data_IF_495685933937
#
_entry.id   IF_495685933937
#
_cell.length_a   1.000
_cell.length_b   1.000
_cell.length_c   1.000
_cell.angle_alpha   90.00
_cell.angle_beta   90.00
_cell.angle_gamma   90.00
#
_symmetry.space_group_name_H-M   'P 1'
#
loop_
_entity.id
_entity.type
_entity.pdbx_description
1 polymer ?
#
# COMPACT_ATOMS: atom_id res chain seq x y z
N UNK A 1 -10.51 0.17 3.97
CA UNK A 1 -9.87 -1.37 3.65
C UNK A 1 -8.76 -2.39 3.70
N UNK A 2 -7.56 -1.70 4.41
CA UNK A 2 -6.77 -2.35 4.79
C UNK A 2 -6.94 -3.62 6.49
N UNK A 3 -8.50 -4.07 6.14
CA UNK A 3 -8.48 -4.56 7.32
C UNK A 3 -7.59 -5.83 7.63
N UNK A 4 -7.30 -6.01 8.99
CA UNK A 4 -7.26 -5.69 9.94
C UNK A 4 -6.11 -4.83 10.32
N UNK A 5 -5.66 -4.80 9.60
CA UNK A 5 -4.44 -3.48 9.98
C UNK A 5 -3.13 -3.88 8.98
N UNK A 6 -2.01 -3.03 9.00
CA UNK A 6 -0.61 -3.00 8.41
C UNK A 6 -1.56 -2.42 7.54
N UNK A 7 -0.46 -1.19 6.79
CA UNK A 7 -0.12 -0.61 5.37
C UNK A 7 -1.18 0.89 5.61
N UNK A 8 -2.03 1.21 6.69
CA UNK A 8 -3.15 1.80 6.67
C UNK A 8 -1.85 3.49 7.01
N UNK A 9 -1.04 3.51 8.07
CA UNK A 9 -0.10 4.67 8.04
C UNK A 9 0.31 5.23 6.79
N UNK A 10 1.01 4.15 6.49
CA UNK A 10 1.72 4.44 4.93
C UNK A 10 0.87 4.86 3.59
N UNK A 11 -0.15 4.50 3.73
CA UNK A 11 -0.97 4.70 2.56
C UNK A 11 -1.79 6.24 3.10
N UNK A 12 -1.94 6.77 4.02
CA UNK A 12 -2.35 7.89 4.57
C UNK A 12 -1.44 8.90 4.81
N UNK A 13 -0.07 8.44 5.04
CA UNK A 13 1.26 9.41 4.28
C UNK A 13 1.28 9.82 3.15
N UNK A 14 0.97 8.45 2.67
CA UNK A 14 1.70 8.41 1.00
C UNK A 14 0.39 10.03 0.19
N UNK A 15 -1.06 9.32 0.93
CA UNK A 15 -2.10 10.42 0.08
C UNK A 15 -2.12 12.03 0.37
N UNK A 16 -1.40 11.79 1.46
CA UNK A 16 -1.38 13.05 2.39
C UNK A 16 -0.02 14.28 1.53
N UNK A 17 1.08 13.47 1.23
CA UNK A 17 1.67 14.01 0.40
C UNK A 17 1.21 14.34 -1.28
N UNK A 18 0.34 13.21 -1.87
CA UNK A 18 -0.10 13.35 -3.17
C UNK A 18 -0.91 14.97 -3.05
N UNK A 19 -1.42 14.78 -2.05
CA UNK A 19 -2.55 16.11 -2.01
C UNK A 19 -1.85 17.58 -1.31
N UNK A 20 -0.16 17.33 -1.32
CA UNK A 20 0.36 18.58 -1.09
C UNK A 20 1.01 19.01 0.06
N UNK A 21 0.19 17.96 1.07
CA UNK A 21 0.68 18.51 2.75
C UNK A 21 2.34 17.68 2.80
N UNK A 22 3.02 18.13 3.76
CA UNK A 22 4.34 17.78 4.23
C UNK A 22 4.21 16.93 4.95
N UNK A 23 5.00 16.07 5.51
CA UNK A 23 4.87 15.09 6.75
C UNK A 23 6.49 15.52 7.45
N UNK A 24 6.15 16.02 8.53
CA UNK A 24 7.43 16.37 9.30
C UNK A 24 8.05 15.17 10.39
N UNK A 25 9.00 15.18 10.61
CA UNK A 25 9.71 14.34 11.61
C UNK A 25 10.27 15.06 12.99
N UNK A 26 9.56 14.70 14.03
CA UNK A 26 9.97 15.77 15.39
C UNK A 26 10.84 14.40 16.32
N UNK A 27 12.15 14.44 15.79
CA UNK A 27 13.14 13.43 16.69
C UNK A 27 12.72 13.54 18.50
N UNK A 28 12.39 14.73 18.69
CA UNK A 28 12.17 14.75 20.37
C UNK A 28 10.86 14.40 21.17
N UNK A 29 9.90 14.05 20.03
CA UNK A 29 8.29 13.11 20.82
C UNK A 29 9.09 11.60 20.91
N UNK A 30 9.25 11.71 21.83
CA UNK A 30 9.62 10.37 22.81
C UNK A 30 8.26 9.24 23.00
N UNK A 31 7.90 8.54 22.50
CA UNK A 31 6.37 7.71 22.54
C UNK A 31 7.13 6.12 22.88
N UNK A 32 6.50 5.30 24.42
CA UNK A 32 7.31 4.33 24.59
C UNK A 32 5.83 3.17 23.92
N UNK A 33 6.63 2.63 22.75
CA UNK A 33 5.72 1.42 21.96
C UNK A 33 6.06 0.23 22.36
N UNK A 34 4.87 -0.06 23.07
CA UNK A 34 4.68 -1.88 23.52
C UNK A 34 4.55 -2.70 22.20
N UNK A 35 5.31 -3.51 22.05
CA UNK A 35 5.74 -4.03 20.29
C UNK A 35 4.63 -4.72 20.47
N UNK A 36 3.60 -4.55 19.46
CA UNK A 36 2.74 -5.89 18.62
C UNK A 36 2.00 -6.86 19.39
N UNK A 37 1.62 -6.27 20.80
CA UNK A 37 0.44 -7.02 21.70
C UNK A 37 -0.76 -7.93 21.36
N UNK A 38 -1.35 -7.22 20.23
CA UNK A 38 -2.28 -7.33 19.53
C UNK A 38 -2.63 -8.93 17.89
N UNK A 39 -1.63 -8.70 17.17
CA UNK A 39 -1.12 -9.49 16.65
C UNK A 39 0.04 -10.81 17.05
N UNK A 40 0.57 -10.56 18.31
CA UNK A 40 0.94 -11.94 18.18
C UNK A 40 0.29 -13.36 18.59
N UNK A 41 -0.72 -13.00 18.54
CA UNK A 41 -1.46 -14.21 18.61
C UNK A 41 -1.90 -14.98 17.58
N UNK A 42 -1.68 -14.10 16.23
CA UNK A 42 -2.16 -14.46 15.18
C UNK A 42 -1.18 -15.40 13.95
N UNK A 43 -1.24 -16.68 13.09
CA UNK A 43 0.10 -17.56 12.83
C UNK A 43 0.43 -16.19 11.64
N UNK A 44 1.51 -16.62 11.63
CA UNK A 44 2.56 -15.98 10.92
C UNK A 44 2.08 -15.59 9.51
N UNK A 45 2.19 -16.43 8.84
CA UNK A 45 1.51 -17.12 7.12
C UNK A 45 -0.04 -15.84 7.07
N UNK A 46 -0.78 -16.06 8.30
CA UNK A 46 -2.08 -15.13 8.38
C UNK A 46 -1.36 -13.58 7.69
N UNK A 47 -0.57 -12.84 9.19
CA UNK A 47 0.26 -11.92 9.21
C UNK A 47 0.69 -11.38 7.75
N UNK A 48 1.26 -12.14 7.19
CA UNK A 48 2.27 -11.92 5.81
C UNK A 48 1.33 -12.08 4.65
N UNK A 49 0.71 -13.04 4.90
CA UNK A 49 -0.68 -12.75 3.88
C UNK A 49 -1.68 -11.55 3.80
N UNK A 50 -1.40 -10.77 4.94
CA UNK A 50 -2.63 -9.35 5.18
C UNK A 50 -1.56 -8.52 4.68
N UNK A 51 -0.35 -8.38 5.26
CA UNK A 51 0.37 -7.40 4.86
C UNK A 51 0.88 -7.21 3.10
N UNK A 52 0.84 -8.56 2.90
CA UNK A 52 1.26 -8.52 1.17
C UNK A 52 0.20 -8.06 0.43
N UNK A 53 -1.06 -8.92 1.12
CA UNK A 53 -2.56 -8.45 0.39
C UNK A 53 -2.62 -6.68 0.39
N UNK A 54 -2.63 -6.00 1.43
CA UNK A 54 -3.13 -4.60 1.75
C UNK A 54 -1.39 -3.64 1.09
N UNK A 55 -0.27 -4.51 0.82
CA UNK A 55 0.45 -3.66 -0.24
C UNK A 55 0.01 -3.52 -1.00
N UNK A 56 -1.10 -4.72 -2.18
CA UNK A 56 -1.18 -4.76 -3.37
C UNK A 56 -2.28 -3.62 -3.79
N UNK A 57 -3.24 -3.83 -2.13
CA UNK A 57 -4.28 -2.68 -1.69
C UNK A 57 -3.97 -1.16 -2.42
N UNK A 58 -2.92 -0.98 -1.62
CA UNK A 58 -2.17 0.37 -1.40
C UNK A 58 -1.35 0.66 -3.02
N UNK A 59 -0.96 0.09 -3.55
CA UNK A 59 -0.54 -0.24 -4.79
C UNK A 59 -1.32 0.60 -5.69
N UNK A 60 -2.59 -0.72 -6.06
CA UNK A 60 -3.86 -0.56 -6.38
C UNK A 60 -4.28 0.95 -6.70
N UNK A 61 -4.53 0.95 -5.52
CA UNK A 61 -5.53 2.48 -4.73
C UNK A 61 -4.51 3.64 -5.43
N UNK A 62 -3.50 3.85 -5.10
CA UNK A 62 -2.78 5.55 -4.74
C UNK A 62 -1.95 5.61 -6.20
N UNK A 63 -1.00 4.43 -6.84
CA UNK A 63 0.04 4.82 -7.74
C UNK A 63 -1.07 5.11 -9.21
N UNK A 64 -0.81 6.25 -9.40
CA UNK A 64 -1.86 6.84 -10.79
C UNK A 64 -0.63 6.99 -11.85
N UNK A 65 0.41 6.97 -11.59
CA UNK A 65 1.27 7.03 -12.86
C UNK A 65 1.01 5.44 -13.58
N UNK A 66 1.00 5.71 -14.61
CA UNK A 66 1.42 4.84 -15.95
C UNK A 66 2.56 4.05 -15.93
N UNK A 67 3.25 4.64 -15.96
CA UNK A 67 4.70 3.90 -15.91
C UNK A 67 4.53 3.06 -15.03
N UNK A 68 4.73 3.53 -13.60
CA UNK A 68 5.15 2.63 -12.23
C UNK A 68 3.79 1.65 -12.23
N UNK A 69 2.93 1.87 -12.92
CA UNK A 69 1.67 0.86 -12.42
C UNK A 69 1.95 -0.34 -13.61
N UNK A 70 2.99 0.16 -14.62
CA UNK A 70 3.09 -0.94 -16.32
C UNK A 70 4.12 -1.71 -15.32
N UNK A 71 4.62 -1.27 -14.60
CA UNK A 71 6.21 -2.07 -13.53
C UNK A 71 5.93 -2.95 -12.89
N UNK A 72 4.68 -2.62 -12.07
CA UNK A 72 4.52 -3.27 -10.82
C UNK A 72 3.50 -4.89 -11.35
N UNK A 73 2.85 -4.28 -12.30
CA UNK A 73 2.23 -5.42 -13.52
C UNK A 73 3.03 -6.29 -13.53
N UNK A 74 4.26 -6.04 -14.42
CA UNK A 74 5.31 -7.02 -14.80
C UNK A 74 5.86 -7.74 -13.48
N UNK A 75 6.18 -6.59 -12.68
CA UNK A 75 7.09 -7.21 -11.59
C UNK A 75 6.17 -8.24 -10.34
N UNK A 76 4.20 -8.11 -10.64
CA UNK A 76 3.88 -9.35 -10.11
C UNK A 76 3.10 -10.60 -10.63
N UNK A 77 3.43 -10.21 -12.16
CA UNK A 77 3.69 -11.46 -13.05
C UNK A 77 3.93 -12.44 -12.63
N UNK A 78 5.98 -11.43 -13.19
CA UNK A 78 6.92 -12.35 -12.51
C UNK A 78 7.60 -13.45 -10.94
N UNK A 79 6.48 -12.06 -10.23
CA UNK A 79 6.27 -12.53 -8.93
C UNK A 79 5.72 -14.13 -8.80
N UNK A 80 4.75 -13.98 -9.36
CA UNK A 80 3.54 -14.66 -9.79
C UNK A 80 3.99 -16.14 -9.98
N UNK A 81 5.27 -16.24 -11.16
CA UNK A 81 5.27 -17.11 -12.25
C UNK A 81 6.59 -18.16 -11.16
N UNK A 82 8.07 -17.07 -10.55
CA UNK A 82 8.51 -17.72 -9.30
C UNK A 82 7.79 -18.27 -8.00
N UNK A 83 7.20 -17.91 -7.63
CA UNK A 83 6.42 -17.73 -6.51
C UNK A 83 4.71 -18.33 -6.49
N UNK A 84 4.58 -19.09 -7.13
CA UNK A 84 2.94 -19.73 -7.05
C UNK A 84 2.51 -19.60 -6.17
N UNK A 85 2.66 -20.23 -4.84
CA UNK A 85 1.85 -19.87 -3.79
C UNK A 85 1.39 -18.17 -3.27
N UNK A 86 2.27 -17.09 -4.04
CA UNK A 86 1.20 -15.80 -3.76
C UNK A 86 -0.16 -15.43 -4.71
N UNK A 87 -0.93 -16.59 -5.36
CA UNK A 87 -1.61 -16.53 -5.68
C UNK A 87 -2.91 -16.25 -4.78
N UNK A 88 -2.29 -17.13 -3.37
CA UNK A 88 -3.75 -16.91 -2.22
C UNK A 88 -3.69 -15.08 -1.79
N UNK A 89 -2.22 -14.51 -2.06
CA UNK A 89 -2.71 -12.88 -2.11
C UNK A 89 -3.55 -12.07 -2.74
N UNK A 90 -3.50 -12.64 -4.34
CA UNK A 90 -4.18 -12.21 -5.44
C UNK A 90 -5.11 -12.57 -5.22
N UNK A 91 -5.82 -13.71 -4.96
CA UNK A 91 -6.79 -14.18 -4.64
C UNK A 91 -7.60 -13.50 -3.21
N UNK A 92 -7.04 -13.16 -2.51
CA UNK A 92 -7.43 -12.25 -1.21
C UNK A 92 -7.91 -10.88 -1.33
N UNK A 93 -7.05 -10.47 -2.25
CA UNK A 93 -7.36 -9.06 -2.87
C UNK A 93 -8.59 -8.89 -3.56
N UNK A 94 -8.56 -10.04 -4.65
CA UNK A 94 -10.17 -9.88 -5.49
C UNK A 94 -11.45 -9.22 -4.48
N UNK A 95 -11.50 -9.73 -3.70
CA UNK A 95 -12.85 -9.48 -2.57
C UNK A 95 -12.77 -8.30 -1.98
N UNK A 96 -12.18 -7.77 -2.39
CA UNK A 96 -11.23 -5.86 -1.97
C UNK A 96 -11.21 -5.35 -3.33
N UNK A 97 -11.49 -5.31 -4.51
CA UNK A 97 -11.29 -4.94 -5.85
C UNK A 97 -12.28 -3.60 -6.37
N UNK A 98 -13.77 -3.82 -5.83
CA UNK A 98 -14.87 -3.10 -6.10
C UNK A 98 -14.57 -1.69 -5.41
N UNK A 99 -13.94 -1.54 -3.99
CA UNK A 99 -13.64 -0.59 -3.12
C UNK A 99 -12.33 -0.03 -3.55
N UNK A 100 -11.60 -0.96 -4.23
CA UNK A 100 -10.51 -0.06 -4.92
C UNK A 100 -10.55 0.46 -5.72
N UNK A 101 -11.64 0.35 -6.70
CA UNK A 101 -11.56 1.19 -7.91
C UNK A 101 -12.58 2.47 -7.71
N UNK A 102 -13.57 2.51 -6.75
CA UNK A 102 -13.70 3.54 -5.88
C UNK A 102 -12.81 4.88 -6.11
N UNK A 103 -12.43 4.27 -5.00
CA UNK A 103 -10.84 5.33 -4.26
C UNK A 103 -9.94 5.71 -4.57
N UNK A 104 -9.97 4.72 -5.77
CA UNK A 104 -8.98 5.22 -7.14
C UNK A 104 -9.57 6.14 -7.79
N UNK A 105 -10.38 5.86 -8.02
CA UNK A 105 -11.15 7.79 -8.80
C UNK A 105 -11.10 8.79 -7.66
N UNK A 106 -11.31 8.56 -6.70
CA UNK A 106 -10.48 10.13 -5.94
C UNK A 106 -9.30 10.19 -5.68
N UNK A 107 -8.78 9.31 -5.69
CA UNK A 107 -7.29 9.50 -5.45
C UNK A 107 -6.51 10.30 -6.99
N UNK A 108 -7.09 9.91 -7.64
CA UNK A 108 -6.15 10.77 -9.06
C UNK A 108 -7.32 11.89 -8.94
N UNK A 109 -8.35 12.31 -8.50
CA UNK A 109 -8.95 13.64 -8.23
C UNK A 109 -8.27 14.62 -7.14
N UNK A 110 -8.13 13.97 -6.26
CA UNK A 110 -7.41 14.78 -5.48
C UNK A 110 -5.92 15.10 -5.17
N UNK A 111 -5.02 14.34 -5.86
CA UNK A 111 -3.66 14.09 -6.18
C UNK A 111 -3.32 15.16 -6.96
N UNK A 112 -2.55 16.59 -6.69
CA UNK A 112 -1.70 17.62 -7.05
C UNK A 112 -0.49 17.43 -6.93
N UNK A 113 0.42 16.37 -6.48
CA UNK A 113 1.34 15.69 -6.75
C UNK A 113 1.34 14.66 -6.88
N UNK A 114 2.62 14.47 -8.36
CA UNK A 114 3.17 12.92 -8.91
C UNK A 114 3.74 12.04 -8.04
N UNK A 115 3.47 10.62 -8.30
CA UNK A 115 4.08 9.32 -7.66
C UNK A 115 4.92 9.56 -7.95
N UNK A 116 5.91 10.28 -9.16
CA UNK A 116 7.98 9.97 -9.52
C UNK A 116 8.03 11.48 -8.49
N UNK A 117 7.62 12.62 -8.50
CA UNK A 117 7.84 13.50 -7.23
C UNK A 117 8.02 12.70 -6.07
N UNK A 118 7.17 12.64 -5.29
CA UNK A 118 6.78 11.98 -4.32
C UNK A 118 8.00 10.78 -3.81
N UNK A 119 8.38 10.02 -5.16
CA UNK A 119 9.27 9.01 -4.79
C UNK A 119 10.60 9.74 -5.22
N UNK A 120 11.19 11.00 -5.69
CA UNK A 120 12.31 11.55 -6.37
C UNK A 120 12.55 11.07 -7.47
N UNK A 121 11.76 10.51 -8.42
CA UNK A 121 12.50 9.77 -9.66
C UNK A 121 12.29 11.06 -10.49
N UNK A 122 13.27 11.22 -11.43
CA UNK A 122 13.01 12.15 -12.40
C UNK A 122 12.22 11.84 -13.29
N UNK A 123 11.05 13.17 -14.01
CA UNK A 123 10.58 13.08 -14.62
C UNK A 123 10.57 12.89 -16.16
#
# INVERSE_FOLDING_TARGET
MFSPGYWEDLDLCYRARKRGYSILWSPDSLVFHKHESSYTLLAKSYISLVKERNQLLMMWKDITSRKLLWLHLIGLVSRLVRHPGYIKVVVALISKLPGVVSDRRLEKHESVVTDEEILGLKS
#
